data_IF_123667769783
#
_entry.id   IF_123667769783
#
_cell.length_a   1.000
_cell.length_b   1.000
_cell.length_c   1.000
_cell.angle_alpha   90.00
_cell.angle_beta   90.00
_cell.angle_gamma   90.00
#
_symmetry.space_group_name_H-M   'P 1'
#
loop_
_entity.id
_entity.type
_entity.pdbx_description
1 polymer ?
#
# COMPACT_ATOMS: atom_id res chain seq x y z
N UNK A 1 21.98 -47.68 33.39
CA UNK A 1 21.11 -47.74 32.03
C UNK A 1 19.94 -47.01 31.52
N UNK A 2 20.35 -45.69 31.06
CA UNK A 2 19.42 -45.41 30.85
C UNK A 2 19.08 -45.17 29.25
N UNK A 3 17.71 -45.33 29.31
CA UNK A 3 16.78 -46.04 27.97
C UNK A 3 16.62 -44.53 27.89
N UNK A 4 17.46 -44.10 26.59
CA UNK A 4 17.05 -42.58 25.90
C UNK A 4 15.81 -42.30 25.40
N UNK A 5 14.62 -41.91 25.73
CA UNK A 5 13.39 -41.63 25.04
C UNK A 5 13.90 -40.87 23.90
N UNK A 6 13.87 -40.77 23.18
CA UNK A 6 13.44 -40.36 21.74
C UNK A 6 12.38 -39.44 21.60
N UNK A 7 12.41 -38.49 22.49
CA UNK A 7 11.22 -37.52 22.38
C UNK A 7 11.01 -37.03 21.33
N UNK A 8 10.02 -37.34 20.42
CA UNK A 8 9.69 -36.71 18.49
C UNK A 8 10.13 -34.60 18.58
N UNK A 9 11.39 -34.71 18.85
CA UNK A 9 11.43 -33.48 18.86
C UNK A 9 11.21 -33.14 17.13
N UNK A 10 11.26 -34.22 16.12
CA UNK A 10 11.18 -34.11 14.85
C UNK A 10 9.54 -33.15 14.27
N UNK A 11 8.63 -34.13 14.63
CA UNK A 11 7.61 -33.42 14.69
C UNK A 11 6.88 -32.38 14.55
N UNK A 12 6.94 -31.74 15.57
CA UNK A 12 7.11 -29.90 16.19
C UNK A 12 7.56 -29.20 15.26
N UNK A 13 8.73 -29.11 14.33
CA UNK A 13 9.59 -28.75 13.56
C UNK A 13 8.99 -29.04 12.20
N UNK A 14 8.62 -30.09 11.86
CA UNK A 14 7.53 -29.79 10.46
C UNK A 14 6.13 -29.02 10.60
N UNK A 15 5.66 -29.62 11.85
CA UNK A 15 3.83 -29.08 11.46
C UNK A 15 4.05 -26.92 11.78
N UNK A 16 5.39 -26.77 12.45
CA UNK A 16 5.75 -25.37 12.71
C UNK A 16 5.81 -24.70 11.05
N UNK A 17 6.97 -25.74 10.80
CA UNK A 17 7.04 -25.39 8.96
C UNK A 17 5.92 -25.17 8.29
N UNK A 18 4.45 -26.28 8.20
CA UNK A 18 3.65 -26.19 7.51
C UNK A 18 2.53 -25.24 8.28
N UNK A 19 2.49 -24.47 9.56
CA UNK A 19 1.71 -23.63 9.83
C UNK A 19 1.76 -22.13 9.61
N UNK A 20 3.35 -22.21 8.90
CA UNK A 20 4.11 -20.54 8.53
C UNK A 20 3.19 -20.12 6.86
N UNK A 21 2.14 -19.53 7.87
CA UNK A 21 0.83 -18.64 6.64
C UNK A 21 1.68 -17.45 5.96
N UNK A 22 1.42 -17.72 5.12
CA UNK A 22 1.88 -16.70 3.97
C UNK A 22 1.37 -14.84 4.49
N UNK A 23 1.80 -14.43 5.53
CA UNK A 23 1.33 -13.00 5.46
C UNK A 23 1.79 -11.91 4.23
N UNK A 24 0.94 -12.08 2.92
CA UNK A 24 1.34 -11.60 1.76
C UNK A 24 0.91 -9.75 2.54
N UNK A 25 1.58 -9.28 2.58
CA UNK A 25 1.27 -7.48 2.72
C UNK A 25 1.26 -7.05 1.50
N UNK A 26 0.35 -6.73 0.70
CA UNK A 26 0.24 -5.67 -0.25
C UNK A 26 0.91 -4.46 0.00
N UNK A 27 2.63 -4.10 -0.74
CA UNK A 27 2.55 -3.03 -0.43
C UNK A 27 1.81 -2.25 -1.28
N UNK A 28 1.05 -1.28 -0.71
CA UNK A 28 0.21 -0.05 -1.04
C UNK A 28 1.42 1.38 -1.79
N UNK A 29 1.48 1.36 -2.76
CA UNK A 29 2.11 2.77 -3.19
C UNK A 29 1.66 3.63 -2.91
N UNK A 30 2.01 4.66 -2.29
CA UNK A 30 1.46 5.98 -2.10
C UNK A 30 2.52 7.21 -1.98
N UNK A 31 1.16 8.31 -2.61
CA UNK A 31 1.95 9.40 -2.34
C UNK A 31 1.34 10.25 -1.86
N UNK A 32 2.83 11.43 -0.89
CA UNK A 32 1.82 12.56 -0.39
C UNK A 32 1.99 13.66 -0.59
N UNK A 33 1.34 14.59 -0.66
CA UNK A 33 1.16 15.90 -1.19
C UNK A 33 2.42 16.81 -0.60
N UNK A 34 3.22 17.39 -0.96
CA UNK A 34 4.75 17.99 -0.55
C UNK A 34 4.26 19.34 -0.35
N UNK A 35 3.37 20.02 -1.38
CA UNK A 35 2.96 21.75 -1.46
C UNK A 35 1.39 21.67 -0.80
N UNK A 36 1.38 23.46 -0.30
CA UNK A 36 0.18 23.51 0.38
C UNK A 36 -1.32 23.18 0.00
N UNK A 37 -1.35 23.41 -1.46
CA UNK A 37 -2.26 22.98 -1.96
C UNK A 37 -1.95 22.44 -3.77
N UNK A 38 -2.23 21.37 -4.05
CA UNK A 38 -2.34 20.35 -5.18
C UNK A 38 -3.13 20.45 -5.60
N UNK A 39 -3.36 21.19 -7.01
CA UNK A 39 -4.80 20.52 -8.34
C UNK A 39 -4.82 19.02 -8.37
N UNK A 40 -5.81 18.45 -8.07
CA UNK A 40 -6.13 17.25 -9.69
C UNK A 40 -6.88 17.29 -10.46
N UNK A 41 -6.21 17.12 -11.19
CA UNK A 41 -6.89 16.92 -12.80
C UNK A 41 -7.38 15.81 -13.32
N UNK A 42 -8.10 16.15 -14.35
CA UNK A 42 -8.71 14.79 -15.10
C UNK A 42 -7.72 13.91 -16.16
N UNK A 43 -6.73 14.66 -16.37
CA UNK A 43 -5.64 14.18 -17.41
C UNK A 43 -4.59 14.74 -16.98
N UNK A 44 -3.28 13.84 -17.39
CA UNK A 44 -1.68 13.86 -16.64
C UNK A 44 -1.46 15.54 -17.50
N UNK A 45 -2.10 16.45 -17.87
CA UNK A 45 -1.84 17.35 -18.57
C UNK A 45 -2.25 18.84 -18.20
N UNK A 46 -1.24 19.69 -18.04
CA UNK A 46 -1.61 21.12 -17.76
C UNK A 46 -2.83 22.15 -18.14
N UNK A 47 -2.75 21.55 -19.38
CA UNK A 47 -4.68 21.85 -20.21
C UNK A 47 -5.53 21.07 -19.36
N UNK A 48 -5.54 20.44 -18.50
CA UNK A 48 -6.60 19.08 -18.08
C UNK A 48 -7.56 19.77 -17.19
N UNK A 49 -9.09 19.74 -17.26
CA UNK A 49 -9.63 20.59 -16.17
C UNK A 49 -9.17 20.43 -14.50
N UNK A 50 -9.37 21.04 -13.89
CA UNK A 50 -9.06 20.65 -12.14
C UNK A 50 -10.53 20.34 -11.80
N UNK A 51 -10.08 19.06 -10.95
CA UNK A 51 -11.74 18.05 -10.84
C UNK A 51 -11.65 18.36 -9.22
N UNK A 52 -10.15 18.62 -8.75
CA UNK A 52 -10.32 18.30 -7.03
C UNK A 52 -9.13 19.46 -6.57
N UNK A 53 -8.73 19.33 -5.52
CA UNK A 53 -7.72 19.82 -4.89
C UNK A 53 -6.68 19.08 -3.51
N UNK A 54 -5.81 19.13 -3.07
CA UNK A 54 -5.93 18.60 -2.08
C UNK A 54 -4.49 19.06 -1.37
N UNK A 55 -4.76 19.19 0.07
CA UNK A 55 -3.55 19.67 0.84
C UNK A 55 -2.49 19.20 1.09
N UNK A 56 -1.47 19.71 1.70
CA UNK A 56 -0.12 19.13 2.64
C UNK A 56 -0.84 18.47 3.60
N UNK A 57 0.39 17.18 3.16
CA UNK A 57 0.72 15.66 3.89
C UNK A 57 -0.80 14.90 4.00
N UNK A 58 -1.67 15.35 2.85
CA UNK A 58 -2.48 13.95 2.54
C UNK A 58 -1.62 13.21 1.67
N UNK A 59 -2.08 11.79 1.93
CA UNK A 59 -1.66 10.91 1.71
C UNK A 59 -2.68 10.05 0.33
N UNK A 60 -2.67 9.76 -0.61
CA UNK A 60 -3.05 8.75 -1.83
C UNK A 60 -2.81 7.85 -2.42
N UNK A 61 -3.16 6.60 -2.48
CA UNK A 61 -3.02 5.44 -3.15
C UNK A 61 -2.38 5.93 -4.66
N UNK A 62 -1.77 5.10 -5.29
CA UNK A 62 -1.29 5.72 -6.67
C UNK A 62 -1.63 4.11 -7.10
N UNK A 63 -2.21 4.43 -8.15
CA UNK A 63 -2.70 3.61 -9.33
C UNK A 63 -1.65 3.72 -10.27
N UNK A 64 -1.16 4.46 -10.95
CA UNK A 64 -0.23 4.40 -12.08
C UNK A 64 0.50 5.62 -12.32
N UNK A 65 1.76 5.70 -12.85
CA UNK A 65 2.55 6.75 -12.84
C UNK A 65 2.81 7.02 -14.32
N UNK A 66 2.85 8.76 -14.97
CA UNK A 66 2.77 8.72 -16.44
C UNK A 66 3.00 10.33 -16.48
N UNK A 67 4.44 10.47 -17.51
CA UNK A 67 4.76 11.62 -17.64
C UNK A 67 4.58 12.69 -16.47
N UNK A 68 5.80 12.04 -15.61
CA UNK A 68 5.45 13.09 -13.91
C UNK A 68 4.41 13.12 -13.37
N UNK A 69 3.33 12.63 -13.47
CA UNK A 69 1.51 12.79 -13.31
C UNK A 69 1.60 10.91 -12.09
N UNK A 70 0.81 10.93 -10.93
CA UNK A 70 0.82 10.24 -10.09
C UNK A 70 -0.78 10.01 -10.65
N UNK A 71 -1.79 8.83 -10.91
CA UNK A 71 -3.12 8.90 -11.13
C UNK A 71 -3.17 8.37 -9.44
N UNK A 72 -4.23 8.80 -8.96
CA UNK A 72 -4.57 8.21 -7.47
C UNK A 72 -6.14 7.55 -7.44
N UNK A 73 -6.24 6.97 -6.53
CA UNK A 73 -7.87 6.61 -6.24
C UNK A 73 -8.35 7.49 -5.09
N UNK A 74 -9.06 7.97 -5.82
CA UNK A 74 -10.16 9.35 -4.87
C UNK A 74 -11.01 8.63 -4.05
N UNK A 75 -10.80 8.53 -2.92
CA UNK A 75 -11.87 7.67 -2.28
C UNK A 75 -13.32 8.34 -2.02
N UNK A 76 -14.15 8.07 -3.19
CA UNK A 76 -15.60 8.61 -3.58
C UNK A 76 -16.13 9.95 -3.01
N UNK A 77 -16.11 11.00 -3.65
CA UNK A 77 -16.94 12.17 -3.24
C UNK A 77 -16.66 13.12 -2.12
N UNK A 78 -15.67 12.99 -1.67
CA UNK A 78 -15.57 14.21 -0.78
C UNK A 78 -14.38 15.55 -1.31
N UNK A 79 -14.95 16.11 -2.33
CA UNK A 79 -14.70 17.42 -2.14
C UNK A 79 -14.04 17.94 -1.04
N UNK A 80 -12.87 18.40 -0.49
CA UNK A 80 -12.31 19.21 0.69
C UNK A 80 -12.12 20.14 0.19
N UNK A 81 -13.14 21.45 0.67
CA UNK A 81 -13.77 22.47 0.04
C UNK A 81 -12.14 23.78 0.44
#
# INVERSE_FOLDING_TARGET
MVKKRLFPFFAGLLVFYLLRESYSFASANTVQIGVDNANIRSEPSMNASVIGSAKRNKQFRVLNEKYDWYQIQLSGGKKDG
#
